data_IF_930437442828
#
_entry.id   IF_930437442828
#
_cell.length_a   1.000
_cell.length_b   1.000
_cell.length_c   1.000
_cell.angle_alpha   90.00
_cell.angle_beta   90.00
_cell.angle_gamma   90.00
#
_symmetry.space_group_name_H-M   'P 1'
#
loop_
_entity.id
_entity.type
_entity.pdbx_description
1 polymer ?
#
# COMPACT_ATOMS: atom_id res chain seq x y z
N UNK A 1 5.55 -19.53 2.39
CA UNK A 1 5.21 -17.99 2.42
C UNK A 1 3.49 -17.85 2.88
N UNK A 2 2.68 -18.96 2.22
CA UNK A 2 1.57 -18.37 2.81
C UNK A 2 1.14 -18.22 4.35
N UNK A 3 1.92 -19.12 5.17
CA UNK A 3 1.75 -19.04 6.63
C UNK A 3 1.99 -17.23 6.97
N UNK A 4 3.26 -17.17 6.45
CA UNK A 4 4.02 -16.01 7.26
C UNK A 4 2.85 -14.82 6.40
N UNK A 5 2.33 -14.67 5.29
CA UNK A 5 0.95 -14.00 4.98
C UNK A 5 0.40 -13.73 6.21
N UNK A 6 -0.76 -15.32 6.45
CA UNK A 6 -1.50 -15.06 6.98
C UNK A 6 -1.44 -14.47 8.74
N UNK A 7 -0.19 -14.94 9.12
CA UNK A 7 0.14 -14.56 10.15
C UNK A 7 0.41 -13.21 10.64
N UNK A 8 1.02 -12.64 9.83
CA UNK A 8 1.59 -10.84 9.92
C UNK A 8 1.18 -9.85 9.37
N UNK A 9 0.76 -10.67 7.94
CA UNK A 9 0.35 -9.41 6.87
C UNK A 9 -1.25 -9.32 7.23
N UNK A 10 -2.00 -10.49 7.73
CA UNK A 10 -3.77 -10.69 7.41
C UNK A 10 -4.56 -10.54 6.40
N UNK A 11 -5.76 -10.06 6.57
CA UNK A 11 -5.89 -10.76 5.26
C UNK A 11 -5.98 -9.73 3.54
N UNK A 12 -4.81 -9.27 3.73
CA UNK A 12 -4.05 -8.31 2.41
C UNK A 12 -4.19 -9.40 1.27
N UNK A 13 -4.44 -8.87 0.67
CA UNK A 13 -4.20 -9.65 -1.10
C UNK A 13 -2.63 -9.60 -1.67
N UNK A 14 -2.07 -10.68 -2.55
CA UNK A 14 -0.68 -10.88 -2.43
C UNK A 14 -0.81 -11.33 -4.51
N UNK A 15 0.04 -10.80 -5.16
CA UNK A 15 -0.07 -11.29 -6.18
C UNK A 15 0.59 -12.41 -6.52
N UNK A 16 -0.20 -13.28 -7.15
CA UNK A 16 1.28 -14.62 -7.67
C UNK A 16 2.69 -14.44 -7.77
N UNK A 17 3.51 -15.71 -6.91
CA UNK A 17 4.95 -15.50 -7.51
C UNK A 17 5.41 -14.95 -8.50
N UNK A 18 4.89 -15.48 -9.57
CA UNK A 18 5.33 -15.45 -11.37
C UNK A 18 4.34 -14.64 -11.87
N UNK A 19 3.22 -13.30 -10.87
CA UNK A 19 2.84 -12.66 -12.08
C UNK A 19 3.55 -11.92 -12.36
N UNK A 20 3.16 -11.40 -13.86
CA UNK A 20 4.01 -10.35 -14.89
C UNK A 20 3.87 -8.87 -13.94
N UNK A 21 2.70 -9.01 -13.15
CA UNK A 21 2.64 -6.94 -12.66
C UNK A 21 3.48 -7.21 -11.71
N UNK A 22 4.28 -7.90 -11.06
CA UNK A 22 5.17 -7.91 -9.78
C UNK A 22 6.34 -6.54 -10.10
N UNK A 23 6.83 -6.98 -11.62
CA UNK A 23 7.62 -6.04 -12.39
C UNK A 23 7.68 -4.64 -13.20
N UNK A 24 6.12 -4.90 -13.73
CA UNK A 24 5.52 -3.73 -14.32
C UNK A 24 5.59 -2.60 -13.26
N UNK A 25 4.78 -3.39 -11.59
CA UNK A 25 4.47 -2.16 -10.46
C UNK A 25 6.00 -1.58 -10.02
N UNK A 26 6.85 -2.54 -9.89
CA UNK A 26 8.09 -2.07 -9.16
C UNK A 26 8.39 -0.88 -10.04
N UNK A 27 8.78 -1.22 -11.59
CA UNK A 27 8.67 0.26 -12.17
C UNK A 27 7.96 1.43 -12.64
N UNK A 28 6.33 1.24 -12.31
CA UNK A 28 5.78 1.94 -12.09
C UNK A 28 5.96 3.16 -11.56
N UNK A 29 6.22 2.49 -10.13
CA UNK A 29 6.62 3.30 -8.75
C UNK A 29 7.91 3.11 -8.52
N UNK A 30 8.51 3.05 -9.29
CA UNK A 30 10.10 3.47 -9.20
C UNK A 30 10.61 2.78 -7.51
N UNK A 31 10.07 1.48 -7.39
CA UNK A 31 10.93 0.70 -6.26
C UNK A 31 12.15 0.41 -6.09
N UNK A 32 13.17 1.16 -6.03
CA UNK A 32 14.68 0.39 -6.22
C UNK A 32 15.06 -0.23 -5.01
N UNK A 33 14.60 -0.16 -3.38
CA UNK A 33 14.78 -0.51 -2.29
C UNK A 33 13.46 -1.03 -1.85
N UNK A 34 13.45 -2.67 -1.13
CA UNK A 34 12.88 -2.68 -0.05
C UNK A 34 13.22 -2.88 1.09
N UNK A 35 12.42 -2.96 2.53
CA UNK A 35 10.51 -2.67 2.36
C UNK A 35 10.24 -1.37 2.03
N UNK A 36 9.12 -1.18 0.90
CA UNK A 36 8.28 0.01 0.74
C UNK A 36 6.93 -0.31 0.75
N UNK A 37 6.42 1.26 0.80
CA UNK A 37 4.71 1.08 1.18
C UNK A 37 4.20 2.16 0.20
N UNK A 38 3.79 1.95 -0.91
CA UNK A 38 3.26 2.99 -1.90
C UNK A 38 1.99 3.10 -1.83
N UNK A 39 0.94 4.43 -1.29
CA UNK A 39 -0.11 4.56 -0.94
C UNK A 39 -1.00 5.15 -2.19
N UNK A 40 -1.92 4.54 -2.70
CA UNK A 40 -2.51 5.06 -4.27
C UNK A 40 -4.13 5.38 -3.98
N UNK A 41 -4.86 6.27 -4.91
CA UNK A 41 -5.97 6.22 -4.96
C UNK A 41 -6.75 4.96 -5.88
N UNK A 42 -8.11 4.92 -5.97
CA UNK A 42 -8.48 3.81 -6.76
C UNK A 42 -8.38 4.14 -8.35
N UNK A 43 -8.24 5.15 -8.32
CA UNK A 43 -7.72 5.45 -10.32
C UNK A 43 -6.07 5.25 -10.22
N UNK A 44 -5.28 4.49 -9.35
CA UNK A 44 -4.18 4.61 -9.43
C UNK A 44 -2.99 5.98 -9.20
N UNK A 45 -3.76 6.49 -8.88
CA UNK A 45 -2.68 7.67 -8.49
C UNK A 45 -2.30 7.48 -7.05
N UNK A 46 -0.58 7.83 -7.53
CA UNK A 46 -0.14 7.89 -6.06
C UNK A 46 -0.30 9.14 -5.15
N UNK A 47 -0.23 8.74 -3.75
CA UNK A 47 -0.92 9.63 -3.21
C UNK A 47 0.26 10.14 -2.72
N UNK A 48 1.03 8.96 -2.08
CA UNK A 48 2.35 9.26 -1.15
C UNK A 48 3.27 7.83 -1.73
N UNK A 49 4.68 8.13 -1.75
CA UNK A 49 5.74 6.61 -2.04
C UNK A 49 6.56 6.24 -0.56
N UNK A 50 6.37 7.31 0.19
CA UNK A 50 6.79 7.47 1.73
C UNK A 50 6.28 6.80 2.80
N UNK A 51 4.67 6.19 2.46
CA UNK A 51 3.78 5.86 3.57
C UNK A 51 4.67 4.71 4.60
N UNK A 52 5.63 3.89 4.80
CA UNK A 52 6.49 3.28 5.53
C UNK A 52 7.07 4.09 6.11
N UNK A 53 7.77 5.18 6.06
CA UNK A 53 8.06 6.34 7.11
C UNK A 53 7.03 6.83 7.95
N UNK A 54 6.10 7.29 6.61
CA UNK A 54 4.97 7.79 7.86
C UNK A 54 4.11 6.64 8.63
N UNK A 55 3.72 5.82 8.41
CA UNK A 55 3.53 4.95 9.61
C UNK A 55 4.63 5.38 10.65
N UNK A 56 5.88 4.61 10.71
CA UNK A 56 6.82 4.53 11.46
C UNK A 56 6.83 6.05 12.33
N UNK A 57 6.22 7.29 11.30
CA UNK A 57 6.54 8.52 12.35
C UNK A 57 5.52 9.04 12.85
N UNK A 58 4.32 8.56 12.14
CA UNK A 58 3.25 9.15 13.01
C UNK A 58 2.01 8.10 13.28
N UNK A 59 2.22 7.04 13.36
CA UNK A 59 1.39 5.46 13.50
C UNK A 59 0.12 5.95 12.79
N UNK A 60 -1.17 5.46 13.25
CA UNK A 60 -2.47 5.73 13.12
C UNK A 60 -2.56 7.13 11.98
N UNK A 61 -2.38 8.25 12.66
CA UNK A 61 -2.49 9.54 11.89
C UNK A 61 -2.23 9.57 10.54
N UNK A 62 -1.13 8.76 10.06
CA UNK A 62 -0.92 9.41 8.85
C UNK A 62 -1.80 8.93 7.76
N UNK A 63 -2.59 7.90 8.36
CA UNK A 63 -4.37 7.67 7.41
C UNK A 63 -5.07 8.18 7.39
N UNK A 64 -5.58 9.16 7.81
CA UNK A 64 -6.41 10.59 8.04
C UNK A 64 -6.03 11.44 7.04
N UNK A 65 -5.05 11.89 6.66
CA UNK A 65 -4.15 12.32 5.80
C UNK A 65 -4.41 11.84 4.16
N UNK A 66 -4.28 10.51 4.44
CA UNK A 66 -4.20 9.65 2.85
C UNK A 66 -5.90 9.42 2.87
N UNK A 67 -6.69 8.99 3.74
CA UNK A 67 -8.18 9.70 3.31
C UNK A 67 -8.56 10.56 2.51
N UNK A 68 -8.29 11.99 3.55
CA UNK A 68 -8.52 13.28 2.99
C UNK A 68 -7.55 13.15 1.77
N UNK A 69 -6.80 12.81 1.40
CA UNK A 69 -6.06 13.36 0.16
C UNK A 69 -6.77 11.99 -0.83
N UNK A 70 -7.23 11.18 -0.67
CA UNK A 70 -7.77 10.15 -1.50
C UNK A 70 -8.70 10.29 -2.28
N UNK A 71 -9.95 11.31 -1.38
CA UNK A 71 -11.09 12.08 -1.77
C UNK A 71 -12.15 10.69 -1.97
N UNK A 72 -12.12 10.00 -1.11
CA UNK A 72 -13.04 8.92 -0.46
C UNK A 72 -14.02 9.24 0.05
N UNK A 73 -15.15 9.62 -0.46
CA UNK A 73 -16.78 9.45 1.19
C UNK A 73 -16.87 8.00 1.29
N UNK A 74 -17.07 8.13 2.25
CA UNK A 74 -17.02 7.40 3.10
C UNK A 74 -17.87 5.78 2.57
N UNK A 75 -16.80 5.15 2.32
CA UNK A 75 -17.90 3.41 1.60
C UNK A 75 -17.34 2.58 3.01
N UNK A 76 -16.40 2.81 4.13
CA UNK A 76 -16.40 1.70 4.79
C UNK A 76 -17.33 1.76 5.81
N UNK A 77 -18.68 0.65 5.42
CA UNK A 77 -19.38 0.59 6.85
C UNK A 77 -18.80 -0.73 7.52
N UNK A 78 -18.65 -0.22 8.52
CA UNK A 78 -17.67 -1.43 9.50
C UNK A 78 -18.57 -2.22 9.54
#
# INVERSE_FOLDING_TARGET
>A
MLDFMRELHGAWLALPFHDPYRHELRTRYHIMAIPRLVIVKPSGDVITDKGRKQIRERGLACFQNWVEAADIFQNFSG
#
